data_IF_732588315426
#
_entry.id   IF_732588315426
#
_cell.length_a   1.000
_cell.length_b   1.000
_cell.length_c   1.000
_cell.angle_alpha   90.00
_cell.angle_beta   90.00
_cell.angle_gamma   90.00
#
_symmetry.space_group_name_H-M   'P 1'
#
loop_
_entity.id
_entity.type
_entity.pdbx_description
1 polymer ?
#
# COMPACT_ATOMS: atom_id res chain seq x y z
N UNK A 1 18.35 -3.08 -5.25
CA UNK A 1 19.61 -3.43 -3.92
C UNK A 1 18.50 -3.79 -3.23
N UNK A 2 19.14 -5.25 -2.59
CA UNK A 2 18.35 -5.53 -1.52
C UNK A 2 18.43 -4.97 -0.45
N UNK A 3 17.29 -4.43 0.55
CA UNK A 3 17.28 -3.55 1.70
C UNK A 3 17.52 -4.12 2.76
N UNK A 4 18.18 -3.93 3.76
CA UNK A 4 18.69 -4.41 4.77
C UNK A 4 17.90 -4.92 6.03
N UNK A 5 17.74 -6.18 6.36
CA UNK A 5 16.98 -6.56 7.43
C UNK A 5 16.41 -4.93 8.64
N UNK A 6 17.84 -4.21 8.67
CA UNK A 6 17.85 -3.23 9.67
C UNK A 6 16.42 -2.10 9.66
N UNK A 7 16.41 -2.18 7.94
CA UNK A 7 15.00 -1.16 7.42
C UNK A 7 13.30 -2.14 8.30
N UNK A 8 13.66 -3.27 8.25
CA UNK A 8 12.25 -3.83 8.02
C UNK A 8 11.06 -3.51 9.23
N UNK A 9 11.65 -3.68 10.31
CA UNK A 9 10.37 -2.74 11.32
C UNK A 9 9.75 -1.84 10.82
N UNK A 10 10.67 -0.48 9.93
CA UNK A 10 10.05 0.81 9.48
C UNK A 10 9.83 0.25 8.36
N UNK A 11 9.89 -0.51 7.35
CA UNK A 11 8.88 -1.10 6.45
C UNK A 11 7.46 -1.83 6.79
N UNK A 12 7.38 -2.74 7.69
CA UNK A 12 5.92 -3.29 8.40
C UNK A 12 5.37 -1.99 9.02
N UNK A 13 5.97 -1.19 10.19
CA UNK A 13 5.18 0.12 10.28
C UNK A 13 4.87 1.06 9.25
N UNK A 14 5.26 0.81 7.39
CA UNK A 14 4.81 2.11 6.96
C UNK A 14 3.58 0.88 6.16
N UNK A 15 3.72 -0.07 5.76
CA UNK A 15 2.57 -1.01 5.40
C UNK A 15 1.41 -0.89 6.56
N UNK A 16 1.94 -1.26 7.51
CA UNK A 16 0.70 -0.91 8.54
C UNK A 16 -0.38 0.36 8.32
N UNK A 17 0.28 0.97 8.38
CA UNK A 17 -0.11 2.84 7.88
C UNK A 17 -0.87 2.90 6.69
N UNK A 18 -0.03 2.35 5.78
CA UNK A 18 -0.93 2.37 3.90
C UNK A 18 -1.94 1.67 4.20
N UNK A 19 -1.93 0.15 5.04
CA UNK A 19 -3.40 -0.72 4.94
C UNK A 19 -4.57 0.17 5.81
N UNK A 20 -4.16 0.59 7.10
CA UNK A 20 -4.85 1.57 8.02
C UNK A 20 -5.34 2.42 7.12
N UNK A 21 -4.56 3.49 6.80
CA UNK A 21 -5.64 4.50 5.66
C UNK A 21 -6.35 3.99 4.47
N UNK A 22 -6.37 3.23 3.81
CA UNK A 22 -6.45 2.40 2.56
C UNK A 22 -8.15 1.96 3.08
N UNK A 23 -8.39 1.18 3.75
CA UNK A 23 -9.19 -0.12 4.66
C UNK A 23 -9.86 0.56 5.97
N UNK A 24 -9.28 1.32 6.56
CA UNK A 24 -9.98 1.63 7.38
C UNK A 24 -9.81 0.58 8.72
N UNK A 25 -9.51 -0.59 8.26
CA UNK A 25 -9.31 -1.64 8.96
C UNK A 25 -8.28 -1.94 9.57
N UNK A 26 -7.79 -2.78 10.40
CA UNK A 26 -6.94 -3.64 11.09
C UNK A 26 -6.79 -4.77 10.69
N UNK A 27 -5.87 -5.17 10.20
CA UNK A 27 -5.99 -6.54 9.40
C UNK A 27 -4.47 -7.12 10.43
N UNK A 28 -4.89 -8.34 11.06
CA UNK A 28 -4.04 -9.38 11.48
C UNK A 28 -3.33 -9.93 10.79
N UNK A 29 -1.97 -9.31 10.18
CA UNK A 29 -1.36 -10.19 8.98
C UNK A 29 -0.09 -9.99 9.76
N UNK A 30 0.85 -11.40 9.54
CA UNK A 30 1.99 -11.68 9.88
C UNK A 30 3.09 -11.00 9.41
N UNK A 31 3.62 -9.42 9.06
CA UNK A 31 4.28 -8.81 8.28
C UNK A 31 5.64 -9.62 8.56
N UNK A 32 6.35 -9.55 10.15
CA UNK A 32 7.37 -10.17 10.08
C UNK A 32 7.64 -11.22 9.37
N UNK A 33 6.94 -12.44 8.69
CA UNK A 33 7.40 -13.19 7.81
C UNK A 33 7.92 -13.04 6.65
N UNK A 34 7.98 -11.78 5.98
CA UNK A 34 8.05 -11.21 4.79
C UNK A 34 9.65 -10.41 5.09
N UNK A 35 10.36 -10.85 3.81
CA UNK A 35 11.72 -10.27 3.85
C UNK A 35 11.52 -8.55 3.21
N UNK A 36 12.84 -7.89 3.61
CA UNK A 36 12.33 -6.45 3.39
C UNK A 36 12.52 -5.95 1.86
N UNK A 37 12.23 -6.96 1.18
CA UNK A 37 12.09 -6.70 -0.87
C UNK A 37 10.61 -6.78 -0.82
N UNK A 38 9.98 -7.92 -0.23
CA UNK A 38 8.68 -8.02 -0.02
C UNK A 38 8.26 -6.56 0.32
N UNK A 39 8.38 -6.93 1.59
CA UNK A 39 7.39 -5.29 2.65
C UNK A 39 7.68 -4.18 1.62
N UNK A 40 8.99 -4.21 0.80
CA UNK A 40 9.23 -2.57 0.00
C UNK A 40 8.03 -2.64 -1.11
N UNK A 41 8.22 -4.37 -1.95
CA UNK A 41 7.33 -4.01 -2.83
C UNK A 41 5.91 -4.03 -2.63
N UNK A 42 4.98 -4.41 -1.17
CA UNK A 42 3.81 -4.47 -1.05
C UNK A 42 3.79 -2.92 -0.55
N UNK A 43 4.69 -2.12 0.05
CA UNK A 43 4.31 -0.99 0.51
C UNK A 43 4.46 -0.54 -0.98
N UNK A 44 4.51 -0.25 -2.49
CA UNK A 44 4.58 -0.37 -3.65
C UNK A 44 3.58 -0.15 -4.65
N UNK A 45 3.01 -1.24 -4.15
CA UNK A 45 1.99 -2.03 -4.48
C UNK A 45 0.59 -1.24 -4.12
N UNK A 46 0.67 -0.92 -2.15
CA UNK A 46 -0.67 -0.04 -1.72
C UNK A 46 -0.47 0.97 -2.22
N UNK A 47 0.83 1.92 -2.40
CA UNK A 47 1.20 3.45 -3.16
C UNK A 47 -0.49 3.40 -4.60
N UNK A 48 0.57 2.59 -5.24
CA UNK A 48 0.03 2.43 -6.84
C UNK A 48 -1.83 2.43 -6.81
N UNK A 49 -1.94 1.17 -5.83
CA UNK A 49 -3.51 1.29 -6.10
C UNK A 49 -4.21 2.08 -5.43
N UNK A 50 -3.88 2.81 -4.20
CA UNK A 50 -4.48 4.38 -4.10
C UNK A 50 -4.12 5.59 -5.11
N UNK A 51 -3.30 5.41 -5.77
CA UNK A 51 -2.80 6.44 -7.22
C UNK A 51 -4.07 6.24 -8.15
N UNK A 52 -4.25 4.62 -8.08
CA UNK A 52 -5.30 4.31 -9.64
C UNK A 52 -6.76 4.89 -8.91
N UNK A 53 -7.01 4.22 -7.73
CA UNK A 53 -8.14 4.92 -6.98
C UNK A 53 -8.59 6.22 -7.08
N UNK A 54 -7.83 7.20 -6.74
CA UNK A 54 -7.56 8.55 -7.29
C UNK A 54 -7.63 8.98 -8.23
N UNK A 55 -6.85 8.10 -9.35
CA UNK A 55 -7.16 8.80 -10.76
C UNK A 55 -8.86 8.18 -11.79
N UNK A 56 -9.33 7.43 -10.94
CA UNK A 56 -10.67 6.35 -11.45
C UNK A 56 -11.63 7.35 -10.87
N UNK A 57 -11.82 7.75 -9.61
CA UNK A 57 -12.56 8.85 -8.92
C UNK A 57 -12.90 10.08 -9.72
N UNK A 58 -11.03 10.61 -10.07
CA UNK A 58 -11.43 12.27 -10.60
C UNK A 58 -11.77 11.93 -12.39
N UNK A 59 -11.39 10.32 -12.58
CA UNK A 59 -12.35 10.37 -14.28
C UNK A 59 -14.07 10.06 -13.97
N UNK A 60 -14.06 8.89 -12.89
CA UNK A 60 -15.54 9.26 -13.08
C UNK A 60 -16.36 10.90 -12.70
N UNK A 61 -15.87 11.53 -11.96
CA UNK A 61 -16.20 12.77 -11.36
C UNK A 61 -16.14 13.75 -12.92
N UNK A 62 -15.49 13.51 -13.88
CA UNK A 62 -15.23 14.47 -15.23
C UNK A 62 -16.14 14.00 -15.92
N UNK A 63 -16.50 12.38 -16.12
CA UNK A 63 -17.26 11.79 -17.43
C UNK A 63 -18.30 10.97 -16.79
N UNK A 64 -19.18 11.51 -15.72
CA UNK A 64 -19.97 10.25 -15.30
C UNK A 64 -21.09 9.74 -16.16
N UNK A 65 -21.43 10.27 -17.25
CA UNK A 65 -21.57 9.04 -18.60
C UNK A 65 -21.18 8.39 -18.94
N UNK A 66 -20.18 7.94 -18.85
CA UNK A 66 -19.26 7.27 -19.14
C UNK A 66 -19.08 6.01 -18.47
N UNK A 67 -19.96 5.57 -18.41
CA UNK A 67 -19.91 4.02 -17.51
C UNK A 67 -20.11 3.16 -19.08
#
# INVERSE_FOLDING_TARGET
MPRSDADKARLIAQVRQEIARAVGRRYEIAFDALDATSLWELSRLLRDLANEQRTAVRRAQRMPWRR
#
